data_IF_770125445414
#
_entry.id   IF_770125445414
#
_cell.length_a   1.000
_cell.length_b   1.000
_cell.length_c   1.000
_cell.angle_alpha   90.00
_cell.angle_beta   90.00
_cell.angle_gamma   90.00
#
_symmetry.space_group_name_H-M   'P 1'
#
loop_
_entity.id
_entity.type
_entity.pdbx_description
1 polymer ?
#
# COMPACT_ATOMS: atom_id res chain seq x y z
N UNK A 1 -6.07 -2.41 -15.74
CA UNK A 1 -5.15 -3.85 -14.82
C UNK A 1 -5.82 -3.68 -13.83
N UNK A 2 -6.29 -5.08 -13.23
CA UNK A 2 -6.50 -5.32 -11.75
C UNK A 2 -5.41 -5.68 -10.92
N UNK A 3 -4.75 -5.66 -9.79
CA UNK A 3 -3.65 -5.66 -9.17
C UNK A 3 -4.92 -7.05 -8.15
N UNK A 4 -4.12 -7.74 -8.18
CA UNK A 4 -4.18 -9.07 -6.75
C UNK A 4 -3.69 -8.94 -5.47
N UNK A 5 -3.76 -9.66 -4.47
CA UNK A 5 -3.38 -9.08 -3.21
C UNK A 5 -2.15 -9.71 -3.16
N UNK A 6 -1.97 -11.41 -3.74
CA UNK A 6 -1.15 -12.01 -4.02
C UNK A 6 0.27 -11.35 -5.07
N UNK A 7 0.09 -10.30 -5.61
CA UNK A 7 1.01 -9.47 -7.27
C UNK A 7 1.70 -8.88 -6.57
N UNK A 8 1.47 -8.51 -5.05
CA UNK A 8 2.16 -7.12 -4.27
C UNK A 8 3.58 -7.71 -3.75
N UNK A 9 3.85 -8.74 -3.84
CA UNK A 9 4.93 -9.47 -3.58
C UNK A 9 6.28 -8.55 -3.77
N UNK A 10 7.30 -8.21 -3.09
CA UNK A 10 8.29 -6.92 -3.09
C UNK A 10 8.01 -5.51 -3.73
N UNK A 11 5.99 -5.04 -3.45
CA UNK A 11 5.84 -4.03 -3.47
C UNK A 11 6.84 -3.04 -2.38
N UNK A 12 7.58 -1.72 -2.52
CA UNK A 12 8.34 -1.13 -1.72
C UNK A 12 7.23 -0.18 -1.35
N UNK A 13 6.59 -0.35 -0.45
CA UNK A 13 5.88 1.07 0.02
C UNK A 13 6.37 2.60 0.24
N UNK A 14 6.27 3.42 -0.12
CA UNK A 14 7.05 4.89 -0.02
C UNK A 14 6.15 5.94 0.90
N UNK A 15 4.82 5.58 1.01
CA UNK A 15 4.33 6.44 1.96
C UNK A 15 2.98 6.02 2.77
N UNK A 16 2.56 6.14 3.58
CA UNK A 16 1.40 6.13 4.63
C UNK A 16 0.79 7.50 4.57
N UNK A 17 -0.31 7.80 4.11
CA UNK A 17 -0.90 9.09 4.46
C UNK A 17 -2.40 8.77 4.92
N UNK A 18 -2.91 9.68 6.34
CA UNK A 18 -3.76 9.24 6.61
C UNK A 18 -4.60 10.74 6.96
N UNK A 19 -6.10 10.98 6.49
CA UNK A 19 -7.18 11.73 6.61
C UNK A 19 -7.99 11.35 7.61
N UNK A 20 -7.66 12.40 8.80
CA UNK A 20 -8.49 12.68 9.74
C UNK A 20 -10.06 13.02 9.91
N UNK A 21 -10.14 13.86 9.27
CA UNK A 21 -11.42 14.68 8.93
C UNK A 21 -12.33 13.38 8.39
N UNK A 22 -11.63 13.10 6.97
CA UNK A 22 -12.46 11.64 6.02
C UNK A 22 -12.43 10.14 6.57
N UNK A 23 -11.57 10.19 7.30
CA UNK A 23 -11.30 8.48 7.63
C UNK A 23 -10.80 7.46 6.28
N UNK A 24 -9.75 8.15 5.56
CA UNK A 24 -9.35 7.37 4.67
C UNK A 24 -7.98 7.73 4.94
N UNK A 25 -7.33 6.75 4.21
CA UNK A 25 -6.08 6.09 4.13
C UNK A 25 -5.80 5.74 3.00
N UNK A 26 -4.25 6.49 2.41
CA UNK A 26 -3.42 5.94 1.26
C UNK A 26 -2.42 5.41 1.39
N UNK A 27 -1.83 3.93 0.96
CA UNK A 27 -0.72 3.45 0.83
C UNK A 27 0.00 3.73 -0.79
N UNK A 28 0.99 4.21 -0.50
CA UNK A 28 1.81 4.39 -2.26
C UNK A 28 3.02 3.74 -2.68
N UNK A 29 2.92 2.72 -3.43
CA UNK A 29 3.70 2.17 -3.73
C UNK A 29 5.01 2.12 -4.89
N UNK A 30 6.02 2.09 -4.70
CA UNK A 30 6.67 2.52 -6.45
C UNK A 30 6.35 1.36 -7.44
N UNK A 31 5.66 0.27 -7.37
CA UNK A 31 5.58 -0.71 -7.80
C UNK A 31 5.80 -2.24 -7.38
N UNK A 32 5.31 -3.77 -7.97
CA UNK A 32 5.59 -4.32 -8.03
C UNK A 32 6.16 -5.23 -9.02
N UNK A 33 6.93 -6.63 -9.07
CA UNK A 33 6.93 -7.60 -10.37
C UNK A 33 6.20 -7.56 -11.61
N UNK A 34 4.31 -7.75 -10.91
CA UNK A 34 3.00 -7.62 -11.46
C UNK A 34 2.58 -6.35 -11.96
N UNK A 35 3.48 -5.41 -11.41
CA UNK A 35 2.75 -3.78 -11.73
C UNK A 35 3.94 -3.04 -11.42
N UNK A 36 4.72 -3.04 -12.80
CA UNK A 36 6.05 -1.48 -12.74
C UNK A 36 6.31 -0.67 -12.59
N UNK A 37 4.79 0.01 -12.62
CA UNK A 37 4.89 1.39 -12.25
C UNK A 37 4.12 1.53 -10.93
N UNK A 38 4.23 2.89 -10.43
CA UNK A 38 3.42 3.61 -8.67
C UNK A 38 2.26 2.86 -9.30
N UNK A 39 1.68 2.52 -7.84
CA UNK A 39 0.70 2.51 -7.61
C UNK A 39 0.06 2.59 -6.24
N UNK A 40 -1.48 3.05 -5.86
CA UNK A 40 -1.59 3.52 -4.58
C UNK A 40 -2.80 2.28 -4.29
N UNK A 41 -3.33 2.28 -3.02
CA UNK A 41 -4.22 1.24 -2.09
C UNK A 41 -5.07 2.52 -1.55
N UNK A 42 -6.22 2.72 -1.47
CA UNK A 42 -6.74 3.50 -1.13
C UNK A 42 -7.95 3.14 0.01
N UNK A 43 -7.83 2.93 1.21
CA UNK A 43 -9.08 2.53 2.45
C UNK A 43 -9.97 4.01 2.96
N UNK A 44 -11.36 3.21 2.76
CA UNK A 44 -11.82 4.65 3.07
C UNK A 44 -12.81 3.91 4.36
N UNK A 45 -13.46 5.08 5.34
CA UNK A 45 -13.69 4.55 6.48
C UNK A 45 -13.34 3.83 7.38
N UNK A 46 -11.78 4.31 7.54
CA UNK A 46 -10.80 3.43 8.23
C UNK A 46 -11.18 3.27 9.79
N UNK A 47 -11.28 2.42 10.88
CA UNK A 47 -11.33 2.35 11.73
C UNK A 47 -10.62 2.19 12.72
N UNK A 48 -9.26 1.51 11.99
CA UNK A 48 -8.00 1.45 12.77
C UNK A 48 -6.96 1.11 11.78
N UNK A 49 -5.57 1.71 12.26
CA UNK A 49 -4.60 1.45 11.58
C UNK A 49 -3.54 1.45 12.31
N UNK A 50 -2.68 0.09 12.38
CA UNK A 50 -1.40 -0.22 13.30
C UNK A 50 -0.47 -0.35 12.61
N UNK A 51 1.02 0.99 12.70
CA UNK A 51 1.96 1.07 12.01
C UNK A 51 3.41 0.67 13.12
N UNK A 52 3.44 -0.43 13.67
CA UNK A 52 4.79 -0.77 14.41
C UNK A 52 5.62 -0.76 13.50
N UNK A 53 6.83 0.50 14.85
CA UNK A 53 7.88 0.66 14.30
C UNK A 53 9.08 -0.15 15.41
N UNK A 54 8.93 -1.51 15.28
CA UNK A 54 9.77 -2.35 16.54
C UNK A 54 11.05 -2.23 16.06
N UNK A 55 11.33 -2.49 14.64
CA UNK A 55 12.46 -2.12 14.33
C UNK A 55 12.82 -0.92 13.10
N UNK A 56 13.75 -0.58 12.96
CA UNK A 56 14.05 0.14 11.98
C UNK A 56 13.86 -0.47 10.65
N UNK A 57 12.68 0.51 10.14
CA UNK A 57 12.60 -0.05 8.29
C UNK A 57 13.78 0.36 7.58
N UNK A 58 14.83 -0.93 7.40
CA UNK A 58 16.14 -0.34 6.78
C UNK A 58 15.95 -0.08 5.37
N UNK A 59 16.14 -0.29 4.34
CA UNK A 59 16.43 0.20 3.00
C UNK A 59 15.23 -1.03 2.18
N UNK A 60 14.67 -2.14 3.10
CA UNK A 60 13.61 -3.38 2.63
C UNK A 60 12.38 -2.92 2.93
N UNK A 61 11.74 -1.47 2.75
CA UNK A 61 10.82 -0.80 2.89
C UNK A 61 9.10 -2.05 2.19
N UNK A 62 10.17 -3.40 1.43
CA UNK A 62 8.78 -4.21 0.74
C UNK A 62 7.88 -5.13 1.38
N UNK A 63 7.10 -5.59 0.84
CA UNK A 63 6.09 -5.76 1.18
C UNK A 63 6.54 -7.45 1.03
N UNK A 64 6.22 -8.72 1.93
CA UNK A 64 6.46 -9.81 1.85
C UNK A 64 5.23 -10.28 1.28
N UNK A 65 4.21 -10.21 2.11
CA UNK A 65 2.82 -11.03 1.70
C UNK A 65 1.83 -9.50 2.25
N UNK A 66 0.54 -9.64 1.53
CA UNK A 66 -1.02 -9.12 1.39
C UNK A 66 -1.58 -9.86 2.38
N UNK A 67 -2.26 -9.87 3.60
CA UNK A 67 -3.35 -10.75 4.14
C UNK A 67 -4.16 -10.31 4.04
N UNK A 68 -5.83 -10.66 3.30
CA UNK A 68 -6.68 -9.81 3.41
C UNK A 68 -7.83 -11.24 4.17
N UNK A 69 -8.36 -10.70 5.62
CA UNK A 69 -8.83 -11.89 6.60
C UNK A 69 -10.38 -12.10 6.25
N UNK A 70 -11.14 -11.28 5.17
CA UNK A 70 -12.06 -10.85 4.67
C UNK A 70 -13.48 -10.34 5.67
N UNK A 71 -12.72 -9.65 6.77
CA UNK A 71 -13.34 -9.34 7.90
C UNK A 71 -13.62 -7.55 7.61
N UNK A 72 -12.74 -7.46 6.89
CA UNK A 72 -11.76 -5.55 6.56
C UNK A 72 -11.11 -5.27 6.84
N UNK A 73 -10.02 -6.52 7.38
CA UNK A 73 -8.83 -6.50 7.41
C UNK A 73 -8.06 -6.67 7.13
N UNK A 74 -6.81 -5.83 6.20
CA UNK A 74 -6.05 -6.06 6.02
C UNK A 74 -4.70 -6.20 6.30
N UNK A 75 -3.56 -6.95 6.49
CA UNK A 75 -2.19 -7.02 6.95
C UNK A 75 -1.29 -6.73 5.85
N UNK A 76 -0.06 -5.85 5.36
CA UNK A 76 0.53 -5.85 5.36
C UNK A 76 2.15 -6.64 5.66
N UNK A 77 2.16 -7.58 5.64
CA UNK A 77 3.45 -8.20 6.47
C UNK A 77 4.71 -7.03 5.41
N UNK A 78 5.82 -6.87 6.20
CA UNK A 78 7.16 -6.23 5.73
C UNK A 78 8.24 -7.23 5.50
N UNK A 79 8.74 -7.10 4.96
CA UNK A 79 10.15 -8.06 5.20
C UNK A 79 10.90 -7.88 5.97
N UNK A 80 10.85 -6.41 6.60
CA UNK A 80 11.85 -6.38 8.02
C UNK A 80 10.95 -6.83 8.88
N UNK A 81 10.20 -7.80 9.37
CA UNK A 81 9.37 -8.38 10.17
C UNK A 81 8.40 -7.76 10.95
N UNK A 82 7.69 -6.52 10.48
CA UNK A 82 6.52 -5.72 10.98
C UNK A 82 5.76 -6.06 10.31
N UNK A 83 4.48 -5.80 11.02
CA UNK A 83 3.35 -5.45 10.27
C UNK A 83 2.28 -5.04 10.04
N UNK A 84 1.96 -4.39 9.51
CA UNK A 84 0.80 -2.90 9.20
C UNK A 84 -0.28 -2.97 8.98
N UNK A 85 -1.37 -3.03 10.10
CA UNK A 85 -2.88 -3.65 9.79
C UNK A 85 -3.50 -2.66 9.33
N UNK A 86 -4.52 -2.84 8.55
CA UNK A 86 -5.37 -1.98 8.56
C UNK A 86 -7.28 -2.05 8.40
N UNK A 87 -7.70 -1.80 9.20
CA UNK A 87 -9.51 -2.32 9.42
C UNK A 87 -10.22 -0.87 9.08
N UNK A 88 -11.14 -1.78 7.80
CA UNK A 88 -11.88 -0.91 7.15
C UNK A 88 -13.29 -1.29 6.67
N UNK A 89 -14.20 -0.18 6.88
CA UNK A 89 -15.43 -0.55 6.60
C UNK A 89 -16.17 -1.13 4.94
N UNK A 90 -14.72 -1.02 3.75
CA UNK A 90 -14.80 -0.99 2.47
C UNK A 90 -14.05 -2.61 2.71
N UNK A 91 -14.61 -4.37 1.83
CA UNK A 91 -14.08 -4.94 1.98
C UNK A 91 -13.18 -5.71 0.79
N UNK A 92 -13.45 -4.71 -0.52
CA UNK A 92 -12.86 -4.62 -1.52
C UNK A 92 -11.44 -4.06 -1.67
N UNK A 93 -10.21 -4.86 -1.51
CA UNK A 93 -9.42 -3.81 -1.75
C UNK A 93 -8.68 -3.66 -3.25
N UNK A 94 -8.94 -2.42 -3.56
CA UNK A 94 -8.67 -2.13 -5.15
C UNK A 94 -7.72 -0.83 -5.35
N UNK A 95 -6.60 -1.81 -6.15
CA UNK A 95 -5.17 -1.48 -5.89
C UNK A 95 -5.83 0.10 -7.50
N UNK A 96 -5.52 1.37 -7.27
CA UNK A 96 -4.87 1.85 -8.08
C UNK A 96 -3.96 2.35 -9.02
N UNK A 97 -3.88 2.15 -9.91
CA UNK A 97 -2.46 2.50 -10.66
C UNK A 97 -1.94 4.32 -10.90
N UNK A 98 -0.95 4.54 -10.39
CA UNK A 98 -1.13 5.99 -10.83
C UNK A 98 -0.69 6.03 -12.29
N UNK A 99 -1.01 6.83 -13.03
CA UNK A 99 -0.94 7.05 -14.50
C UNK A 99 0.36 8.35 -14.21
N UNK A 100 1.41 8.08 -14.30
CA UNK A 100 2.44 9.04 -14.78
C UNK A 100 2.57 9.85 -15.43
N UNK A 101 2.08 11.40 -14.63
CA UNK A 101 2.09 12.66 -15.42
C UNK A 101 2.90 12.14 -16.86
N UNK A 102 2.87 12.32 -18.27
CA UNK A 102 3.79 12.54 -19.30
C UNK A 102 5.18 13.66 -18.47
N UNK A 103 5.76 13.29 -18.62
CA UNK A 103 7.27 13.42 -18.72
C UNK A 103 7.67 14.51 -19.57
N UNK A 104 7.42 15.74 -19.12
CA UNK A 104 7.58 17.16 -20.10
C UNK A 104 8.98 16.68 -20.45
N UNK A 105 9.17 16.79 -21.85
CA UNK A 105 10.40 16.39 -22.50
C UNK A 105 11.12 17.67 -22.19
N UNK A 106 12.17 17.66 -21.06
CA UNK A 106 13.43 18.42 -21.34
C UNK A 106 14.18 17.93 -22.01
N UNK A 107 14.04 18.10 -23.98
CA UNK A 107 15.59 18.84 -24.47
C UNK A 107 16.22 19.98 -24.14
N UNK A 108 17.44 20.25 -23.60
CA UNK A 108 18.11 21.39 -24.30
C UNK A 108 19.75 21.03 -24.38
#
# INVERSE_FOLDING_TARGET
MTLTLGQMHDATLLAIRYDWSARNCTFEFAGAPSAPGPFCIRFVSVSELVIPANETWGPSESVLEVVDHGTGRYDFVMQSGDTIAVVTADKALKPTFTQGRPQANLES
#
